data_IF_347008080372
#
_entry.id   IF_347008080372
#
_cell.length_a   1.000
_cell.length_b   1.000
_cell.length_c   1.000
_cell.angle_alpha   90.00
_cell.angle_beta   90.00
_cell.angle_gamma   90.00
#
_symmetry.space_group_name_H-M   'P 1'
#
loop_
_entity.id
_entity.type
_entity.pdbx_description
1 polymer ?
2 non-polymer ?
3 non-polymer ?
4 non-polymer ?
5 non-polymer ?
6 non-polymer ?
7 non-polymer ?
8 water ?
#
# COMPACT_ATOMS: atom_id res chain seq x y z
N UNK A 1 11.00 15.17 1.67
CA UNK A 1 11.54 14.58 0.40
C UNK A 1 11.21 13.08 0.40
N UNK A 2 11.22 12.47 -0.80
CA UNK A 2 10.89 11.04 -1.09
C UNK A 2 11.60 10.11 -0.10
N UNK A 3 12.80 10.51 0.29
CA UNK A 3 13.67 9.71 1.17
C UNK A 3 12.99 9.43 2.50
N UNK A 4 12.08 10.30 2.96
CA UNK A 4 11.41 10.11 4.26
C UNK A 4 10.47 8.88 4.23
N UNK A 5 10.10 8.38 3.07
CA UNK A 5 9.32 7.13 2.98
C UNK A 5 10.19 5.89 3.18
N UNK A 6 11.50 6.01 2.94
CA UNK A 6 12.39 4.82 2.97
C UNK A 6 12.51 4.30 4.40
N UNK A 7 12.51 2.98 4.50
CA UNK A 7 12.72 2.29 5.77
C UNK A 7 11.64 1.27 6.03
N UNK A 8 11.51 0.89 7.29
CA UNK A 8 10.69 -0.26 7.73
C UNK A 8 9.59 0.30 8.61
N UNK A 9 8.35 -0.03 8.25
CA UNK A 9 7.15 0.53 8.87
C UNK A 9 6.27 -0.60 9.40
N UNK A 10 5.72 -0.39 10.60
CA UNK A 10 4.88 -1.39 11.27
C UNK A 10 3.48 -0.83 11.46
N UNK A 11 2.45 -1.65 11.23
CA UNK A 11 1.06 -1.16 11.41
C UNK A 11 0.78 -0.94 12.89
N UNK A 12 0.25 0.22 13.25
CA UNK A 12 -0.19 0.52 14.64
C UNK A 12 -1.67 0.85 14.73
N UNK A 13 -2.38 1.13 13.63
CA UNK A 13 -3.82 1.39 13.71
C UNK A 13 -4.46 1.10 12.36
N UNK A 14 -5.76 0.84 12.38
CA UNK A 14 -6.53 0.61 11.14
C UNK A 14 -7.98 1.02 11.36
N UNK A 15 -8.57 1.58 10.32
CA UNK A 15 -10.01 1.90 10.23
C UNK A 15 -10.49 1.53 8.83
N UNK A 16 -11.62 0.83 8.72
CA UNK A 16 -12.35 0.59 7.46
C UNK A 16 -11.58 -0.34 6.53
N UNK A 17 -10.66 -1.15 7.01
CA UNK A 17 -9.94 -2.15 6.16
C UNK A 17 -10.81 -3.35 5.65
N UNK A 18 -11.68 -3.78 6.65
CA UNK A 18 -12.55 -4.95 6.34
C UNK A 18 -13.46 -4.41 5.25
N UNK A 19 -13.93 -3.17 5.45
CA UNK A 19 -14.90 -2.58 4.49
C UNK A 19 -14.26 -2.39 3.12
N UNK A 20 -13.04 -1.89 3.09
CA UNK A 20 -12.30 -1.73 1.82
C UNK A 20 -12.12 -3.08 1.13
N UNK A 21 -11.70 -4.11 1.88
CA UNK A 21 -11.50 -5.45 1.27
C UNK A 21 -12.82 -6.02 0.73
N UNK A 22 -13.91 -5.82 1.48
CA UNK A 22 -15.24 -6.27 1.02
C UNK A 22 -15.57 -5.59 -0.31
N UNK A 23 -15.21 -4.32 -0.43
CA UNK A 23 -15.52 -3.50 -1.63
C UNK A 23 -14.77 -4.05 -2.85
N UNK A 24 -13.67 -4.76 -2.65
CA UNK A 24 -12.84 -5.38 -3.72
C UNK A 24 -13.21 -6.85 -3.98
N UNK A 25 -14.22 -7.38 -3.29
CA UNK A 25 -14.66 -8.75 -3.54
C UNK A 25 -13.83 -9.76 -2.76
N UNK A 26 -13.14 -9.33 -1.73
CA UNK A 26 -12.36 -10.28 -0.88
C UNK A 26 -13.34 -10.99 0.03
N UNK A 27 -13.32 -12.31 0.04
CA UNK A 27 -14.28 -13.12 0.82
C UNK A 27 -14.02 -13.01 2.31
N UNK A 28 -15.03 -13.30 3.10
CA UNK A 28 -15.01 -13.09 4.58
C UNK A 28 -13.85 -13.87 5.20
N UNK A 29 -13.66 -15.12 4.79
CA UNK A 29 -12.60 -15.98 5.35
C UNK A 29 -11.22 -15.33 5.15
N UNK A 30 -10.98 -14.76 3.98
CA UNK A 30 -9.71 -14.09 3.62
C UNK A 30 -9.62 -12.76 4.37
N UNK A 31 -10.71 -12.01 4.49
CA UNK A 31 -10.69 -10.75 5.27
C UNK A 31 -10.27 -11.04 6.71
N UNK A 32 -10.77 -12.13 7.31
CA UNK A 32 -10.49 -12.42 8.73
C UNK A 32 -8.98 -12.60 8.92
N UNK A 33 -8.34 -13.34 8.01
CA UNK A 33 -6.89 -13.62 8.04
C UNK A 33 -6.13 -12.30 7.86
N UNK A 34 -6.54 -11.50 6.87
CA UNK A 34 -5.84 -10.26 6.49
C UNK A 34 -5.90 -9.29 7.67
N UNK A 35 -7.00 -9.25 8.42
CA UNK A 35 -7.26 -8.24 9.48
C UNK A 35 -6.70 -8.70 10.84
N UNK A 36 -6.17 -9.93 10.97
CA UNK A 36 -5.75 -10.44 12.29
C UNK A 36 -4.23 -10.39 12.44
N UNK A 37 -3.52 -9.75 11.52
CA UNK A 37 -2.04 -9.55 11.59
C UNK A 37 -1.71 -8.06 11.52
N UNK A 38 -0.58 -7.65 12.10
CA UNK A 38 0.00 -6.29 11.91
C UNK A 38 1.16 -6.45 10.93
N UNK A 39 0.93 -6.11 9.64
CA UNK A 39 1.97 -6.22 8.63
C UNK A 39 3.10 -5.21 8.82
N UNK A 40 4.21 -5.55 8.18
CA UNK A 40 5.40 -4.70 8.06
C UNK A 40 5.55 -4.33 6.59
N UNK A 41 5.76 -3.06 6.31
CA UNK A 41 6.08 -2.57 4.94
C UNK A 41 7.51 -2.02 4.93
N UNK A 42 8.29 -2.48 3.95
CA UNK A 42 9.67 -2.00 3.71
C UNK A 42 9.67 -1.26 2.40
N UNK A 43 10.13 -0.01 2.45
CA UNK A 43 10.24 0.83 1.24
C UNK A 43 11.74 1.08 1.04
N UNK A 44 12.22 0.74 -0.14
CA UNK A 44 13.66 0.74 -0.48
C UNK A 44 13.85 1.39 -1.85
N UNK A 45 15.06 1.83 -2.12
CA UNK A 45 15.37 2.47 -3.41
C UNK A 45 16.79 2.09 -3.80
N UNK A 46 16.96 1.77 -5.07
CA UNK A 46 18.29 1.48 -5.64
C UNK A 46 18.32 2.15 -7.01
N UNK A 47 19.09 3.23 -7.15
CA UNK A 47 19.00 4.10 -8.33
C UNK A 47 17.61 4.65 -8.46
N UNK A 48 17.00 4.51 -9.62
CA UNK A 48 15.63 5.03 -9.82
C UNK A 48 14.60 3.92 -9.62
N UNK A 49 15.00 2.76 -9.10
CA UNK A 49 14.07 1.63 -8.85
C UNK A 49 13.67 1.65 -7.38
N UNK A 50 12.38 1.79 -7.13
CA UNK A 50 11.82 1.69 -5.80
C UNK A 50 11.29 0.26 -5.63
N UNK A 51 11.39 -0.25 -4.42
CA UNK A 51 10.81 -1.57 -4.05
C UNK A 51 9.97 -1.39 -2.80
N UNK A 52 8.79 -1.98 -2.82
CA UNK A 52 7.89 -2.00 -1.66
C UNK A 52 7.59 -3.45 -1.37
N UNK A 53 7.91 -3.83 -0.16
CA UNK A 53 7.71 -5.18 0.38
C UNK A 53 6.69 -5.10 1.49
N UNK A 54 5.75 -6.03 1.49
CA UNK A 54 4.83 -6.19 2.61
C UNK A 54 5.00 -7.61 3.15
N UNK A 55 5.24 -7.68 4.45
CA UNK A 55 5.45 -8.95 5.16
C UNK A 55 4.26 -9.11 6.08
N UNK A 56 3.55 -10.21 5.96
CA UNK A 56 2.48 -10.55 6.92
C UNK A 56 2.28 -12.06 6.95
N UNK A 57 1.42 -12.52 7.84
CA UNK A 57 0.94 -13.93 7.90
C UNK A 57 -0.08 -14.17 6.78
N UNK A 58 -0.80 -13.15 6.29
CA UNK A 58 -1.74 -13.27 5.12
C UNK A 58 -0.93 -13.61 3.87
N UNK A 59 -0.11 -12.67 3.40
CA UNK A 59 0.70 -12.88 2.18
C UNK A 59 1.96 -12.01 2.29
N UNK A 60 3.10 -12.50 1.79
CA UNK A 60 4.27 -11.63 1.53
C UNK A 60 4.15 -11.15 0.08
N UNK A 61 4.35 -9.86 -0.17
CA UNK A 61 4.34 -9.31 -1.53
C UNK A 61 5.59 -8.45 -1.72
N UNK A 62 5.98 -8.29 -2.97
CA UNK A 62 7.06 -7.36 -3.33
C UNK A 62 6.74 -6.81 -4.71
N UNK A 63 6.82 -5.50 -4.84
CA UNK A 63 6.75 -4.83 -6.17
C UNK A 63 7.96 -3.93 -6.31
N UNK A 64 8.40 -3.80 -7.54
CA UNK A 64 9.48 -2.88 -7.90
C UNK A 64 8.98 -2.04 -9.07
N UNK A 65 9.41 -0.80 -9.09
CA UNK A 65 8.89 0.16 -10.06
C UNK A 65 9.78 1.40 -10.11
N UNK A 66 9.63 2.13 -11.20
CA UNK A 66 10.15 3.48 -11.35
C UNK A 66 8.99 4.45 -11.24
N UNK A 67 9.19 5.56 -10.56
CA UNK A 67 8.15 6.60 -10.46
C UNK A 67 7.68 6.92 -11.88
N UNK A 68 6.35 6.96 -12.05
CA UNK A 68 5.80 7.44 -13.30
C UNK A 68 5.87 6.48 -14.46
N UNK A 69 6.21 5.20 -14.23
CA UNK A 69 6.26 4.19 -15.31
C UNK A 69 5.31 3.05 -14.94
N UNK A 70 4.32 2.83 -15.79
CA UNK A 70 3.29 1.81 -15.54
C UNK A 70 3.95 0.43 -15.45
N UNK A 71 3.41 -0.42 -14.60
CA UNK A 71 3.89 -1.80 -14.40
C UNK A 71 2.73 -2.73 -14.13
N UNK A 72 2.95 -3.99 -14.42
CA UNK A 72 2.02 -5.08 -14.09
C UNK A 72 2.22 -5.48 -12.63
N UNK A 73 1.11 -5.68 -11.93
CA UNK A 73 1.12 -6.09 -10.52
C UNK A 73 0.05 -7.14 -10.32
N UNK A 74 0.36 -8.14 -9.49
CA UNK A 74 -0.64 -9.09 -8.98
C UNK A 74 -0.76 -8.86 -7.48
N UNK A 75 -1.90 -8.35 -7.07
CA UNK A 75 -2.09 -7.90 -5.68
C UNK A 75 -2.17 -9.10 -4.73
N UNK A 76 -2.13 -8.82 -3.44
CA UNK A 76 -2.18 -9.86 -2.39
C UNK A 76 -3.47 -10.68 -2.54
N UNK A 77 -4.57 -10.03 -2.93
CA UNK A 77 -5.90 -10.67 -3.13
C UNK A 77 -6.06 -11.20 -4.57
N UNK A 78 -4.97 -11.29 -5.32
CA UNK A 78 -4.89 -11.94 -6.66
C UNK A 78 -5.63 -11.15 -7.74
N UNK A 79 -5.73 -9.83 -7.61
CA UNK A 79 -6.10 -9.01 -8.77
C UNK A 79 -4.86 -8.76 -9.63
N UNK A 80 -4.96 -9.08 -10.91
CA UNK A 80 -3.99 -8.63 -11.92
C UNK A 80 -4.39 -7.21 -12.33
N UNK A 81 -3.51 -6.25 -12.06
CA UNK A 81 -3.81 -4.83 -12.25
C UNK A 81 -2.67 -4.18 -13.06
N UNK A 82 -3.00 -3.02 -13.58
CA UNK A 82 -2.06 -2.07 -14.21
C UNK A 82 -1.82 -0.96 -13.20
N UNK A 83 -0.57 -0.78 -12.82
CA UNK A 83 -0.21 0.09 -11.68
C UNK A 83 0.74 1.20 -12.10
N UNK A 84 0.67 2.25 -11.32
CA UNK A 84 1.66 3.33 -11.44
C UNK A 84 1.79 4.01 -10.10
N UNK A 85 3.02 4.37 -9.78
CA UNK A 85 3.31 5.08 -8.53
C UNK A 85 3.88 6.43 -8.92
N UNK A 86 3.31 7.46 -8.31
CA UNK A 86 3.68 8.85 -8.55
C UNK A 86 3.88 9.57 -7.21
N UNK A 87 4.49 10.74 -7.30
CA UNK A 87 4.68 11.63 -6.15
C UNK A 87 3.92 12.92 -6.47
N UNK A 88 2.93 13.20 -5.65
CA UNK A 88 2.00 14.33 -5.82
C UNK A 88 2.19 15.18 -4.56
N UNK A 89 3.08 16.15 -4.63
CA UNK A 89 3.48 16.90 -3.42
C UNK A 89 4.11 15.95 -2.43
N UNK A 90 3.55 15.88 -1.25
CA UNK A 90 4.09 14.94 -0.25
C UNK A 90 3.47 13.55 -0.27
N UNK A 91 2.64 13.24 -1.23
CA UNK A 91 1.85 11.99 -1.28
C UNK A 91 2.54 11.04 -2.28
N UNK A 92 2.86 9.83 -1.82
CA UNK A 92 3.30 8.75 -2.71
C UNK A 92 2.04 7.96 -3.09
N UNK A 93 1.65 8.08 -4.33
CA UNK A 93 0.33 7.60 -4.81
C UNK A 93 0.51 6.35 -5.65
N UNK A 94 -0.03 5.22 -5.19
CA UNK A 94 -0.04 3.96 -5.95
C UNK A 94 -1.43 3.78 -6.52
N UNK A 95 -1.57 3.91 -7.82
CA UNK A 95 -2.83 3.66 -8.54
C UNK A 95 -2.81 2.26 -9.12
N UNK A 96 -3.91 1.53 -8.91
CA UNK A 96 -4.16 0.22 -9.52
C UNK A 96 -5.42 0.32 -10.38
N UNK A 97 -5.32 -0.10 -11.62
CA UNK A 97 -6.47 -0.11 -12.56
C UNK A 97 -6.70 -1.50 -13.09
N UNK A 98 -7.98 -1.86 -13.20
CA UNK A 98 -8.34 -3.16 -13.83
C UNK A 98 -9.82 -3.11 -14.20
N UNK A 99 -10.18 -3.68 -15.33
CA UNK A 99 -11.59 -4.03 -15.64
C UNK A 99 -12.48 -2.80 -15.49
N UNK A 100 -11.97 -1.64 -15.92
CA UNK A 100 -12.72 -0.38 -15.94
C UNK A 100 -12.87 0.25 -14.56
N UNK A 101 -12.17 -0.23 -13.54
CA UNK A 101 -12.23 0.38 -12.21
C UNK A 101 -10.82 0.66 -11.69
N UNK A 102 -10.73 1.21 -10.50
CA UNK A 102 -9.44 1.56 -9.92
C UNK A 102 -9.51 1.65 -8.41
N UNK A 103 -8.33 1.66 -7.80
CA UNK A 103 -8.17 1.95 -6.37
C UNK A 103 -6.87 2.72 -6.23
N UNK A 104 -6.82 3.60 -5.26
CA UNK A 104 -5.57 4.28 -4.89
C UNK A 104 -5.16 3.89 -3.48
N UNK A 105 -3.83 3.77 -3.34
CA UNK A 105 -3.15 3.49 -2.08
C UNK A 105 -2.17 4.66 -1.91
N UNK A 106 -2.52 5.60 -1.03
CA UNK A 106 -1.81 6.88 -0.90
C UNK A 106 -1.07 6.88 0.42
N UNK A 107 0.22 7.19 0.36
CA UNK A 107 1.06 7.30 1.58
C UNK A 107 1.51 8.73 1.80
N UNK A 108 1.36 9.21 3.02
CA UNK A 108 1.74 10.57 3.40
C UNK A 108 2.38 10.47 4.79
N UNK A 109 3.36 11.31 5.05
CA UNK A 109 4.00 11.38 6.37
C UNK A 109 3.36 12.54 7.12
N UNK A 110 2.83 12.24 8.28
CA UNK A 110 2.17 13.22 9.18
C UNK A 110 2.74 12.95 10.58
N UNK A 111 3.42 13.94 11.15
CA UNK A 111 3.99 13.83 12.52
C UNK A 111 4.87 12.58 12.63
N UNK A 112 5.64 12.25 11.60
CA UNK A 112 6.59 11.13 11.59
C UNK A 112 5.94 9.78 11.35
N UNK A 113 4.62 9.71 11.27
CA UNK A 113 3.90 8.44 11.03
C UNK A 113 3.59 8.39 9.55
N UNK A 114 3.54 7.18 9.01
CA UNK A 114 3.14 6.99 7.60
C UNK A 114 1.66 6.60 7.59
N UNK A 115 0.84 7.44 6.96
CA UNK A 115 -0.62 7.27 6.85
C UNK A 115 -0.87 6.70 5.46
N UNK A 116 -1.45 5.52 5.40
CA UNK A 116 -1.82 4.85 4.14
C UNK A 116 -3.34 4.96 3.99
N UNK A 117 -3.78 5.69 2.98
CA UNK A 117 -5.23 5.85 2.68
C UNK A 117 -5.54 5.02 1.45
N UNK A 118 -6.43 4.05 1.59
CA UNK A 118 -6.87 3.18 0.49
C UNK A 118 -8.29 3.58 0.11
N UNK A 119 -8.48 3.95 -1.14
CA UNK A 119 -9.78 4.44 -1.64
C UNK A 119 -10.21 3.51 -2.77
N UNK A 120 -11.44 3.01 -2.66
CA UNK A 120 -12.07 2.25 -3.75
C UNK A 120 -13.53 2.67 -3.77
N UNK A 121 -13.88 3.55 -4.69
CA UNK A 121 -15.18 4.20 -4.68
C UNK A 121 -15.41 4.93 -3.38
N UNK A 122 -16.52 4.65 -2.71
CA UNK A 122 -16.85 5.29 -1.40
C UNK A 122 -16.18 4.57 -0.23
N UNK A 123 -15.46 3.47 -0.47
CA UNK A 123 -14.74 2.77 0.62
C UNK A 123 -13.40 3.49 0.81
N UNK A 124 -13.19 4.03 2.00
CA UNK A 124 -11.93 4.72 2.38
C UNK A 124 -11.40 4.10 3.68
N UNK A 125 -10.18 3.57 3.65
CA UNK A 125 -9.51 2.88 4.72
C UNK A 125 -8.31 3.74 5.08
N UNK A 126 -8.05 3.86 6.37
CA UNK A 126 -6.84 4.48 6.87
C UNK A 126 -6.04 3.42 7.66
N UNK A 127 -4.81 3.20 7.24
CA UNK A 127 -3.85 2.26 7.88
C UNK A 127 -2.70 3.14 8.39
N UNK A 128 -2.41 3.10 9.68
CA UNK A 128 -1.40 3.98 10.28
C UNK A 128 -0.18 3.14 10.61
N UNK A 129 0.98 3.59 10.15
CA UNK A 129 2.26 2.87 10.32
C UNK A 129 3.24 3.74 11.08
N UNK A 130 4.05 3.09 11.91
CA UNK A 130 5.17 3.74 12.62
C UNK A 130 6.49 3.19 12.15
N UNK A 131 7.51 4.04 12.15
CA UNK A 131 8.85 3.68 11.65
C UNK A 131 9.50 2.81 12.72
N UNK A 132 10.10 1.71 12.28
CA UNK A 132 11.00 0.88 13.11
C UNK A 132 12.39 1.52 13.15
N UNK A 133 13.00 1.49 14.33
CA UNK A 133 14.35 2.00 14.68
C UNK A 133 15.39 0.94 14.31
#
# INVERSE_FOLDING_TARGET
>A
MVDAFLGTWKLVDSKNFDDYMKSLGVGFATRQVASMTKPTTIIEKNGDILTLKTHSTFKNTEISFKLGVEFDETTADDRKVKSIVTLDGGKLVHLQKWDGQETTLVRELIDGKLILTLTHGTAVCTRTYEKEA
#
